data_IF_159118803608
#
_entry.id   IF_159118803608
#
_cell.length_a   1.000
_cell.length_b   1.000
_cell.length_c   1.000
_cell.angle_alpha   90.00
_cell.angle_beta   90.00
_cell.angle_gamma   90.00
#
_symmetry.space_group_name_H-M   'P 1'
#
loop_
_entity.id
_entity.type
_entity.pdbx_description
1 polymer ?
#
# COMPACT_ATOMS: atom_id res chain seq x y z
N UNK A 1 -5.25 -26.97 -0.38
CA UNK A 1 -5.32 -26.52 -1.80
C UNK A 1 -4.63 -24.78 -1.58
N UNK A 2 -3.59 -24.52 -2.59
CA UNK A 2 -2.42 -23.39 -2.27
C UNK A 2 -3.27 -22.42 -3.48
N UNK A 3 -4.32 -21.69 -3.15
CA UNK A 3 -5.01 -20.60 -4.32
C UNK A 3 -4.21 -19.80 -4.77
N UNK A 4 -4.05 -20.55 -6.15
CA UNK A 4 -3.27 -20.21 -7.34
C UNK A 4 -3.17 -18.54 -7.65
N UNK A 5 -1.86 -18.31 -7.28
CA UNK A 5 -1.13 -17.00 -7.14
C UNK A 5 -1.85 -16.05 -8.28
N UNK A 6 -2.50 -14.66 -8.32
CA UNK A 6 -2.33 -14.03 -8.96
C UNK A 6 -1.39 -13.28 -9.61
N UNK A 7 -0.85 -13.42 -10.60
CA UNK A 7 0.31 -12.67 -11.17
C UNK A 7 0.22 -10.80 -11.38
N UNK A 8 -0.79 -10.66 -11.68
CA UNK A 8 -1.11 -9.09 -12.32
C UNK A 8 -1.39 -8.26 -11.00
N UNK A 9 -1.64 -9.27 -9.33
CA UNK A 9 -1.81 -8.68 -8.21
C UNK A 9 -0.62 -8.73 -7.59
N UNK A 10 0.41 -9.60 -7.97
CA UNK A 10 1.73 -9.40 -7.71
C UNK A 10 2.57 -9.28 -7.98
N UNK A 11 2.66 -8.73 -9.63
CA UNK A 11 2.88 -7.15 -10.17
C UNK A 11 2.86 -5.98 -9.68
N UNK A 12 1.36 -6.03 -9.09
CA UNK A 12 0.52 -4.40 -8.70
C UNK A 12 1.49 -4.40 -7.50
N UNK A 13 1.59 -5.54 -6.48
CA UNK A 13 2.36 -5.07 -5.52
C UNK A 13 3.89 -4.95 -5.45
N UNK A 14 4.32 -5.47 -6.63
CA UNK A 14 5.60 -5.25 -6.72
C UNK A 14 5.83 -3.86 -7.05
N UNK A 15 5.56 -3.15 -8.21
CA UNK A 15 5.45 -1.99 -8.53
C UNK A 15 5.17 -0.96 -7.57
N UNK A 16 4.03 -1.68 -6.83
CA UNK A 16 3.87 -0.45 -4.86
C UNK A 16 4.79 -0.41 -4.27
N UNK A 17 5.56 -1.11 -4.12
CA UNK A 17 6.69 -1.35 -2.86
C UNK A 17 8.02 -0.59 -3.41
N UNK A 18 7.95 -0.62 -4.92
CA UNK A 18 9.02 0.09 -5.99
C UNK A 18 8.60 1.70 -5.66
N UNK A 19 7.23 1.77 -5.76
CA UNK A 19 6.94 3.62 -5.92
C UNK A 19 6.96 3.86 -4.32
N UNK A 20 6.52 3.07 -3.18
CA UNK A 20 6.92 2.81 -1.88
C UNK A 20 8.35 3.84 -1.49
N UNK A 21 9.74 3.09 -1.97
CA UNK A 21 10.84 3.34 -1.46
C UNK A 21 11.44 4.55 -2.33
N UNK A 22 10.69 4.60 -3.53
CA UNK A 22 11.18 6.03 -4.06
C UNK A 22 10.61 7.45 -4.11
N UNK A 23 8.96 6.86 -3.72
CA UNK A 23 8.60 8.16 -2.69
C UNK A 23 9.57 8.71 -1.47
N UNK A 24 9.93 7.72 -0.95
CA UNK A 24 10.38 7.86 0.76
C UNK A 24 11.75 8.65 0.15
N UNK A 25 12.68 7.93 -0.89
CA UNK A 25 14.13 8.34 -1.49
C UNK A 25 14.14 9.96 -1.34
N UNK A 26 12.82 10.44 -2.56
CA UNK A 26 12.60 11.85 -3.50
C UNK A 26 12.21 12.57 -2.23
N UNK A 27 11.15 12.21 -0.80
CA UNK A 27 10.71 13.00 0.11
C UNK A 27 11.83 14.41 0.52
N UNK A 28 11.22 15.41 0.01
CA UNK A 28 11.74 16.60 0.41
C UNK A 28 12.60 16.70 -0.31
N UNK A 29 13.02 16.62 -1.77
CA UNK A 29 13.35 17.36 -2.73
C UNK A 29 12.40 18.18 -3.49
N UNK A 30 12.92 19.53 -3.77
CA UNK A 30 12.37 20.60 -3.50
C UNK A 30 12.34 20.56 -5.28
N UNK A 31 13.33 20.40 -6.13
CA UNK A 31 13.46 19.87 -7.62
C UNK A 31 12.23 19.65 -8.03
N UNK A 32 11.75 20.58 -9.61
CA UNK A 32 10.70 19.81 -9.93
C UNK A 32 10.68 18.22 -10.06
N UNK A 33 11.43 17.57 -10.58
CA UNK A 33 11.28 16.26 -10.75
C UNK A 33 11.51 15.36 -9.32
N UNK A 34 11.96 15.60 -8.30
CA UNK A 34 11.77 15.28 -7.56
C UNK A 34 9.99 15.14 -6.70
N UNK A 35 9.15 16.47 -6.91
CA UNK A 35 8.16 16.73 -7.21
C UNK A 35 7.68 15.59 -7.37
N UNK A 36 7.70 15.85 -8.90
CA UNK A 36 7.08 15.04 -9.80
C UNK A 36 6.77 13.55 -9.70
N UNK A 37 8.34 13.09 -9.70
CA UNK A 37 8.24 11.34 -9.18
C UNK A 37 7.73 11.48 -7.75
N UNK A 38 7.25 12.07 -6.84
CA UNK A 38 6.97 11.99 -5.52
C UNK A 38 5.53 12.20 -6.33
N UNK A 39 4.65 12.54 -6.41
CA UNK A 39 3.43 12.79 -7.11
C UNK A 39 2.49 11.43 -7.66
N UNK A 40 3.30 11.16 -8.80
CA UNK A 40 3.25 10.09 -9.52
C UNK A 40 3.38 8.51 -8.28
N UNK A 41 4.25 9.02 -7.51
CA UNK A 41 4.26 7.40 -6.70
C UNK A 41 3.48 7.31 -5.70
N UNK A 42 2.95 8.48 -5.35
CA UNK A 42 1.53 8.56 -4.26
C UNK A 42 0.36 7.61 -4.37
N UNK A 43 0.50 7.12 -5.89
CA UNK A 43 -0.68 5.65 -6.13
C UNK A 43 -0.52 4.45 -5.22
N UNK A 44 0.28 4.25 -4.61
CA UNK A 44 0.96 2.74 -4.39
C UNK A 44 0.22 2.79 -2.92
N UNK A 45 0.12 3.21 -1.98
CA UNK A 45 -0.74 3.50 -0.77
C UNK A 45 -2.13 2.87 -1.38
N UNK A 46 -3.23 3.86 -1.72
CA UNK A 46 -4.30 3.13 -2.05
C UNK A 46 -4.41 2.29 -3.11
N UNK A 47 -3.52 1.80 -4.32
CA UNK A 47 -4.00 0.60 -4.83
C UNK A 47 -3.83 -0.57 -3.80
N UNK A 48 -2.61 -0.63 -2.42
CA UNK A 48 -2.53 -2.08 -1.83
C UNK A 48 -4.22 -1.97 -0.80
N UNK A 49 -4.71 -0.95 -0.70
CA UNK A 49 -5.90 -0.87 -0.24
C UNK A 49 -6.96 -1.48 -1.27
N UNK A 50 -6.80 -0.87 -2.08
CA UNK A 50 -7.80 -1.84 -3.37
C UNK A 50 -7.21 -3.80 -3.90
N UNK A 51 -6.56 -3.86 -3.82
CA UNK A 51 -5.78 -5.15 -3.97
C UNK A 51 -6.26 -5.99 -2.32
N UNK A 52 -6.41 -5.07 -1.01
CA UNK A 52 -6.69 -5.70 -0.14
C UNK A 52 -8.12 -5.68 -0.13
N UNK A 53 -9.29 -4.84 -0.38
CA UNK A 53 -10.36 -5.09 -0.44
C UNK A 53 -10.82 -6.30 -1.57
N UNK A 54 -9.70 -6.39 -3.17
CA UNK A 54 -10.48 -7.37 -3.79
C UNK A 54 -10.25 -8.61 -3.16
N UNK A 55 -9.16 -9.48 -2.59
CA UNK A 55 -9.65 -10.50 -1.55
C UNK A 55 -10.38 -10.99 -0.48
N UNK A 56 -11.04 -9.53 -0.11
CA UNK A 56 -12.12 -9.83 1.64
C UNK A 56 -13.11 -10.68 0.80
N UNK A 57 -13.26 -11.81 2.30
CA UNK A 57 -14.51 -12.60 1.60
C UNK A 57 -14.86 -12.69 3.04
N UNK A 58 -16.12 -13.26 3.02
CA UNK A 58 -17.28 -13.37 4.18
C UNK A 58 -15.91 -14.43 5.07
N UNK A 59 -16.27 -14.23 6.38
CA UNK A 59 -15.29 -15.30 7.50
C UNK A 59 -16.23 -16.45 7.64
N UNK A 60 -15.75 -17.36 7.30
CA UNK A 60 -16.24 -18.85 7.47
C UNK A 60 -16.23 -19.11 9.04
N UNK A 61 -14.64 -18.66 9.96
CA UNK A 61 -14.53 -18.59 11.12
C UNK A 61 -13.60 -17.28 11.35
N UNK A 62 -14.39 -16.25 11.55
CA UNK A 62 -13.65 -14.98 11.69
C UNK A 62 -12.26 -15.00 12.86
N UNK A 63 -12.69 -15.86 13.98
CA UNK A 63 -11.55 -15.46 15.20
C UNK A 63 -10.61 -16.19 14.30
N UNK A 64 -10.39 -17.79 13.84
CA UNK A 64 -9.11 -18.07 13.29
C UNK A 64 -8.72 -17.29 12.12
N UNK A 65 -9.41 -16.71 10.78
CA UNK A 65 -8.90 -15.98 9.99
C UNK A 65 -8.57 -14.76 10.05
N UNK A 66 -8.86 -13.75 11.31
CA UNK A 66 -8.71 -12.41 11.82
C UNK A 66 -6.99 -13.28 12.75
N UNK A 67 -7.16 -14.34 13.67
CA UNK A 67 -5.80 -14.22 14.19
C UNK A 67 -5.04 -14.98 13.25
N UNK A 68 -4.89 -15.27 12.25
CA UNK A 68 -4.02 -15.72 11.33
C UNK A 68 -3.35 -14.90 10.37
N UNK A 69 -4.41 -13.12 10.28
CA UNK A 69 -4.03 -12.38 10.08
C UNK A 69 -3.01 -11.43 10.51
N UNK A 70 -3.22 -11.68 12.25
CA UNK A 70 -2.56 -10.80 13.39
C UNK A 70 -1.01 -11.74 13.23
N UNK A 71 -0.75 -13.02 13.45
CA UNK A 71 0.29 -13.63 12.95
C UNK A 71 0.46 -13.37 12.17
N UNK A 72 0.53 -13.14 10.43
CA UNK A 72 1.01 -12.98 9.79
C UNK A 72 1.46 -11.55 9.28
N UNK A 73 1.05 -10.81 9.93
CA UNK A 73 1.00 -9.24 9.37
C UNK A 73 1.35 -8.21 10.23
N UNK A 74 0.61 -8.06 11.75
CA UNK A 74 0.61 -7.52 12.66
C UNK A 74 1.40 -7.61 13.93
N UNK A 75 1.98 -9.16 14.06
CA UNK A 75 3.54 -9.36 14.88
C UNK A 75 4.77 -8.72 14.31
N UNK A 76 4.81 -9.27 13.10
CA UNK A 76 5.59 -8.65 12.37
C UNK A 76 5.91 -7.17 12.24
N UNK A 77 4.59 -6.41 12.16
CA UNK A 77 4.51 -4.96 12.23
C UNK A 77 4.88 -4.88 13.93
N UNK A 78 4.80 -5.23 14.89
CA UNK A 78 4.88 -4.67 16.12
C UNK A 78 6.56 -5.10 16.80
N UNK A 79 7.08 -6.10 16.13
CA UNK A 79 8.32 -5.96 16.18
C UNK A 79 9.29 -5.03 15.56
N UNK A 80 8.99 -4.79 14.25
CA UNK A 80 9.46 -3.58 13.63
C UNK A 80 8.97 -2.17 14.08
N UNK A 81 7.62 -2.08 14.69
CA UNK A 81 7.11 -0.78 15.01
C UNK A 81 8.01 -0.55 16.27
N UNK A 82 8.55 -1.54 17.71
CA UNK A 82 9.43 -1.45 18.91
C UNK A 82 10.73 -1.15 18.15
N UNK A 83 11.32 -1.71 17.63
CA UNK A 83 12.58 -1.55 16.41
C UNK A 83 13.01 -0.23 16.68
N UNK A 84 11.68 0.58 15.66
CA UNK A 84 11.97 2.08 15.16
C UNK A 84 11.60 2.53 15.98
N UNK A 85 11.01 2.39 17.25
CA UNK A 85 11.12 3.22 18.41
C UNK A 85 12.50 3.05 18.89
N UNK A 86 12.77 2.23 19.42
CA UNK A 86 14.34 2.24 19.90
C UNK A 86 15.21 2.76 19.02
N UNK A 87 14.99 2.60 18.01
CA UNK A 87 16.06 3.30 16.98
C UNK A 87 16.17 4.39 17.43
N UNK A 88 14.87 5.20 16.67
CA UNK A 88 14.89 6.88 16.41
C UNK A 88 15.14 7.42 18.28
N UNK A 89 14.64 6.35 19.42
CA UNK A 89 15.01 6.70 20.62
C UNK A 89 17.00 6.94 21.38
N UNK A 90 17.51 6.15 20.77
CA UNK A 90 18.66 6.16 20.38
C UNK A 90 19.20 7.27 19.73
N UNK A 91 19.01 7.36 18.58
CA UNK A 91 19.64 8.11 17.19
C UNK A 91 19.60 9.60 17.59
N UNK A 92 18.54 10.00 17.90
CA UNK A 92 17.55 11.04 18.13
C UNK A 92 16.84 11.67 19.31
N UNK A 93 17.13 10.73 20.34
CA UNK A 93 16.42 10.97 21.63
C UNK A 93 14.79 10.72 21.78
N UNK A 94 14.30 10.79 20.61
CA UNK A 94 12.66 10.92 20.70
C UNK A 94 11.83 9.57 21.17
N UNK A 95 11.17 10.24 22.62
CA UNK A 95 10.41 9.21 23.32
C UNK A 95 9.58 8.52 22.20
N UNK A 96 8.84 7.46 22.41
CA UNK A 96 7.59 6.77 22.37
C UNK A 96 6.98 5.99 23.23
N UNK A 97 5.66 5.92 23.21
CA UNK A 97 4.41 5.47 24.13
C UNK A 97 4.16 4.08 23.61
N UNK A 98 3.29 3.55 24.06
CA UNK A 98 2.85 1.97 23.51
C UNK A 98 1.99 2.43 22.48
N UNK A 99 0.53 3.62 22.66
CA UNK A 99 -0.09 4.33 21.80
C UNK A 99 0.78 4.28 20.50
N UNK A 100 2.24 4.64 20.14
CA UNK A 100 2.71 4.96 19.52
C UNK A 100 2.96 3.67 18.19
N UNK A 101 3.29 2.51 19.57
CA UNK A 101 3.26 1.23 18.65
C UNK A 101 2.34 0.78 18.35
N UNK A 102 0.89 0.90 18.89
CA UNK A 102 0.03 0.23 18.33
C UNK A 102 -0.69 0.96 16.60
N UNK A 103 -0.42 2.56 17.04
CA UNK A 103 -1.13 3.51 16.17
C UNK A 103 0.23 3.83 14.55
N UNK A 104 1.05 3.18 14.76
CA UNK A 104 2.44 3.31 13.70
C UNK A 104 2.52 4.50 13.66
N UNK A 105 2.84 5.34 14.68
CA UNK A 105 3.34 6.44 14.93
C UNK A 105 4.99 6.59 15.41
N UNK A 106 5.66 5.28 15.44
CA UNK A 106 7.63 5.15 15.66
C UNK A 106 7.70 5.23 14.53
N UNK A 107 7.39 5.40 13.37
CA UNK A 107 7.89 5.89 11.90
C UNK A 107 7.04 6.08 11.46
N UNK A 108 7.51 6.80 10.39
CA UNK A 108 6.29 7.58 9.24
C UNK A 108 5.82 6.78 8.18
N UNK A 109 6.46 5.85 7.90
CA UNK A 109 5.88 4.79 6.80
C UNK A 109 4.51 3.74 7.65
N UNK A 110 4.96 3.69 8.60
CA UNK A 110 4.28 2.53 10.11
C UNK A 110 2.94 2.67 10.12
N UNK A 111 2.30 3.97 9.96
CA UNK A 111 0.81 4.49 10.00
C UNK A 111 -0.28 3.19 9.01
N UNK A 112 0.17 3.74 7.94
CA UNK A 112 -0.27 2.19 6.93
C UNK A 112 -0.79 1.10 7.47
N UNK A 113 0.22 0.58 7.99
CA UNK A 113 -0.08 -0.86 8.29
C UNK A 113 -0.87 -1.02 9.43
N UNK A 114 -1.36 0.12 10.40
CA UNK A 114 -2.20 0.02 11.51
C UNK A 114 -3.92 -0.22 10.83
N UNK A 115 -3.64 0.80 9.46
CA UNK A 115 -4.74 1.07 8.61
C UNK A 115 -5.28 -0.15 8.08
N UNK A 116 -3.96 -0.74 7.36
CA UNK A 116 -4.35 -1.83 6.75
C UNK A 116 -4.87 -3.17 7.57
N UNK A 117 -3.87 -3.02 8.75
CA UNK A 117 -4.87 -4.00 9.96
C UNK A 117 -6.28 -3.92 10.54
N UNK A 118 -6.97 -2.57 10.48
CA UNK A 118 -7.87 -2.03 11.27
C UNK A 118 -8.97 -2.67 10.08
N UNK A 119 -8.69 -2.54 8.57
CA UNK A 119 -9.37 -3.16 7.25
C UNK A 119 -9.75 -4.32 7.39
N UNK A 120 -8.27 -5.29 7.27
CA UNK A 120 -8.20 -6.26 7.31
C UNK A 120 -8.92 -7.20 8.31
N UNK A 121 -9.17 -6.65 9.32
CA UNK A 121 -9.86 -7.23 10.54
C UNK A 121 -11.67 -7.02 10.45
N UNK A 122 -11.62 -5.15 10.37
CA UNK A 122 -13.19 -5.29 10.54
C UNK A 122 -13.78 -5.19 9.16
N UNK A 123 -13.52 -5.41 7.81
CA UNK A 123 -14.15 -5.15 6.54
C UNK A 123 -14.55 -6.39 6.47
N UNK A 124 -14.14 -7.62 6.34
CA UNK A 124 -14.40 -8.75 6.12
C UNK A 124 -16.24 -9.19 7.00
N UNK A 125 -16.54 -8.22 8.09
CA UNK A 125 -17.91 -8.17 8.84
C UNK A 125 -18.79 -7.36 8.15
N UNK A 126 -18.54 -6.80 6.84
CA UNK A 126 -19.41 -6.17 6.34
C UNK A 126 -19.94 -7.27 5.21
N UNK A 127 -19.63 -8.88 5.00
CA UNK A 127 -19.71 -9.47 4.80
C UNK A 127 -21.42 -10.71 5.19
N UNK A 128 -21.09 -9.94 6.49
CA UNK A 128 -22.22 -10.56 7.84
C UNK A 128 -23.38 -10.13 7.02
N UNK A 129 -23.50 -8.44 6.25
CA UNK A 129 -24.82 -8.10 6.04
C UNK A 129 -25.32 -8.50 4.98
N UNK A 130 -26.58 -8.35 4.52
CA UNK A 130 -27.29 -8.39 3.33
C UNK A 130 -26.76 -7.64 2.30
N UNK A 131 -26.63 -8.10 1.26
CA UNK A 131 -25.81 -7.93 -0.28
C UNK A 131 -26.19 -6.61 -0.34
N UNK A 132 -27.79 -6.41 -0.16
CA UNK A 132 -27.72 -5.01 -0.71
C UNK A 132 -27.08 -3.89 0.12
N UNK A 133 -27.48 -3.95 1.85
CA UNK A 133 -26.86 -3.08 2.82
C UNK A 133 -25.43 -3.22 2.72
N UNK A 134 -24.71 -4.02 2.42
CA UNK A 134 -23.56 -4.46 1.87
C UNK A 134 -22.69 -3.48 0.99
N UNK A 135 -23.56 -3.13 -0.51
CA UNK A 135 -23.20 -2.83 -1.25
C UNK A 135 -23.37 -1.54 -1.20
N UNK A 136 -24.74 -0.82 -0.54
CA UNK A 136 -24.69 0.40 0.08
C UNK A 136 -24.08 1.19 0.97
N UNK A 137 -23.39 0.43 1.92
CA UNK A 137 -22.10 0.58 2.68
C UNK A 137 -21.03 0.71 2.06
N UNK A 138 -20.67 -0.42 1.35
CA UNK A 138 -19.25 0.06 -0.32
C UNK A 138 -19.07 1.27 -0.60
N UNK A 139 -20.75 1.80 -1.63
CA UNK A 139 -20.77 2.76 -2.01
C UNK A 139 -20.96 4.16 -0.94
N UNK A 140 -21.19 4.37 0.25
CA UNK A 140 -20.94 5.08 1.29
C UNK A 140 -19.31 5.59 1.64
N UNK A 141 -18.66 4.22 2.06
CA UNK A 141 -17.41 4.18 2.34
C UNK A 141 -16.43 4.96 1.04
N UNK A 142 -16.80 4.91 -0.15
CA UNK A 142 -16.71 5.43 -1.15
C UNK A 142 -16.86 6.83 -1.29
N UNK A 143 -18.01 7.26 -1.46
CA UNK A 143 -18.12 8.62 -1.41
C UNK A 143 -18.30 9.62 -0.17
N UNK A 144 -18.04 8.75 0.72
CA UNK A 144 -17.70 9.55 2.22
C UNK A 144 -15.83 9.94 1.99
N UNK A 145 -15.16 8.52 1.88
CA UNK A 145 -13.30 9.08 1.73
C UNK A 145 -13.26 10.14 0.58
N UNK A 146 -13.85 10.18 -0.82
CA UNK A 146 -13.86 11.47 -1.47
C UNK A 146 -14.34 12.75 -0.88
N UNK A 147 -15.38 12.89 -0.48
CA UNK A 147 -15.97 13.66 0.43
C UNK A 147 -14.95 14.22 1.60
N UNK A 148 -14.63 13.33 2.20
CA UNK A 148 -13.27 14.25 3.47
C UNK A 148 -12.32 14.44 2.65
N UNK A 149 -12.01 13.88 1.46
CA UNK A 149 -10.51 14.38 1.23
C UNK A 149 -10.70 15.93 0.40
N UNK A 150 -11.83 16.00 -0.23
CA UNK A 150 -12.25 17.22 -0.67
C UNK A 150 -12.50 18.18 0.45
N UNK A 151 -13.10 18.18 1.38
CA UNK A 151 -12.55 18.91 2.49
C UNK A 151 -12.37 19.52 2.87
N UNK A 152 -10.99 18.27 3.01
CA UNK A 152 -9.95 18.63 3.53
C UNK A 152 -8.87 19.58 3.20
N UNK A 153 -9.05 19.41 1.48
CA UNK A 153 -8.24 20.34 0.22
C UNK A 153 -8.51 21.42 0.16
N UNK A 154 -9.96 21.65 0.50
CA UNK A 154 -10.62 23.16 0.74
C UNK A 154 -10.56 23.65 1.82
N UNK A 155 -10.70 23.07 2.72
CA UNK A 155 -9.98 23.96 3.88
C UNK A 155 -8.58 23.98 4.30
N UNK A 156 -7.57 23.41 3.89
CA UNK A 156 -6.31 23.71 3.52
C UNK A 156 -6.09 24.93 2.25
N UNK A 157 -6.84 25.00 1.15
CA UNK A 157 -6.89 25.99 0.37
C UNK A 157 -7.18 27.46 0.81
N UNK A 158 -8.24 27.41 1.33
CA UNK A 158 -9.44 28.51 2.15
C UNK A 158 -8.90 29.32 3.39
N UNK A 159 -8.01 28.16 4.20
CA UNK A 159 -7.22 28.30 5.70
C UNK A 159 -8.59 28.24 6.36
N UNK A 160 -9.88 27.69 6.13
CA UNK A 160 -10.46 27.45 7.16
C UNK A 160 -10.91 26.18 7.78
N UNK A 161 -11.32 26.00 9.07
CA UNK A 161 -11.43 24.33 9.61
C UNK A 161 -12.79 24.10 9.25
N UNK A 162 -13.33 23.28 8.25
CA UNK A 162 -14.41 22.57 8.18
C UNK A 162 -14.20 21.56 9.43
N UNK A 163 -13.51 20.63 9.26
CA UNK A 163 -13.57 18.90 10.08
C UNK A 163 -12.09 19.17 10.70
N UNK A 164 -12.16 18.74 11.82
CA UNK A 164 -10.69 18.63 12.62
C UNK A 164 -10.95 17.21 13.08
N UNK A 165 -9.76 16.92 12.80
CA UNK A 165 -9.38 15.29 13.13
C UNK A 165 -7.89 14.99 14.02
N UNK A 166 -7.83 14.94 15.31
CA UNK A 166 -6.82 14.63 16.16
C UNK A 166 -6.09 13.25 16.50
N UNK A 167 -6.83 11.95 15.73
CA UNK A 167 -6.38 10.77 15.82
C UNK A 167 -6.10 9.92 14.05
N UNK A 168 -6.11 8.75 13.81
CA UNK A 168 -5.79 8.25 12.65
C UNK A 168 -7.50 8.04 12.27
N UNK A 169 -7.65 8.49 11.16
CA UNK A 169 -9.11 9.15 10.31
C UNK A 169 -9.11 7.55 9.09
N UNK A 170 -9.74 6.87 9.30
CA UNK A 170 -10.09 5.95 8.46
C UNK A 170 -10.90 5.96 7.28
N UNK A 171 -11.31 6.97 7.37
CA UNK A 171 -12.76 7.68 6.02
C UNK A 171 -11.82 8.15 5.67
N UNK A 172 -10.10 8.54 5.37
CA UNK A 172 -9.44 8.92 4.70
C UNK A 172 -9.04 7.88 3.10
N UNK A 173 -9.03 6.42 3.39
CA UNK A 173 -8.59 5.44 3.51
C UNK A 173 -9.69 4.26 2.98
N UNK A 174 -10.75 4.28 3.38
CA UNK A 174 -11.95 3.02 3.08
C UNK A 174 -12.35 2.97 2.28
N UNK A 175 -12.59 3.86 0.84
CA UNK A 175 -13.15 4.18 -0.41
C UNK A 175 -12.25 3.28 -1.03
N UNK A 176 -10.98 3.15 -1.03
CA UNK A 176 -9.55 2.12 -1.37
C UNK A 176 -10.17 0.77 -1.48
N UNK A 177 -10.37 0.37 -0.32
CA UNK A 177 -11.10 -1.21 -0.02
C UNK A 177 -12.48 -0.87 -0.50
N UNK A 178 -12.81 -0.15 -0.53
CA UNK A 178 -14.74 -0.48 -1.21
C UNK A 178 -14.33 -0.18 -2.78
N UNK A 179 -13.84 0.20 -3.21
CA UNK A 179 -13.25 0.01 -5.08
C UNK A 179 -12.79 -1.48 -5.07
N UNK A 180 -11.90 -2.46 -4.35
CA UNK A 180 -11.37 -3.37 -4.00
C UNK A 180 -12.58 -4.63 -4.06
N UNK A 181 -13.37 -4.01 -2.95
CA UNK A 181 -14.68 -5.01 -2.60
C UNK A 181 -16.14 -5.32 -3.61
N UNK A 182 -16.07 -3.74 -4.04
CA UNK A 182 -16.71 -3.33 -5.00
C UNK A 182 -16.86 -4.37 -6.25
N UNK A 183 -15.13 -4.53 -6.91
CA UNK A 183 -15.03 -5.10 -8.18
C UNK A 183 -15.10 -6.62 -7.76
N UNK A 184 -14.89 -6.96 -6.11
CA UNK A 184 -15.29 -8.46 -6.28
C UNK A 184 -17.06 -9.17 -6.54
N UNK A 185 -17.40 -7.72 -5.73
CA UNK A 185 -18.98 -7.99 -6.01
C UNK A 185 -19.75 -7.90 -7.18
N UNK A 186 -19.43 -8.02 -8.35
CA UNK A 186 -19.38 -7.78 -9.51
C UNK A 186 -18.33 -8.51 -10.59
N UNK A 187 -18.67 -9.72 -10.38
CA UNK A 187 -17.58 -10.28 -11.35
C UNK A 187 -17.76 -10.02 -12.81
N UNK A 188 -19.16 -10.06 -13.27
CA UNK A 188 -19.44 -9.20 -14.83
C UNK A 188 -18.54 -8.19 -15.23
N UNK A 189 -17.96 -6.83 -14.22
CA UNK A 189 -17.52 -6.34 -14.59
C UNK A 189 -16.00 -6.14 -15.11
N UNK A 190 -15.57 -7.45 -14.79
CA UNK A 190 -13.81 -7.96 -15.06
C UNK A 190 -13.93 -8.65 -16.71
N UNK A 191 -14.98 -9.43 -16.63
CA UNK A 191 -15.53 -9.27 -17.94
C UNK A 191 -15.91 -8.41 -19.53
N UNK A 192 -16.78 -7.66 -18.71
CA UNK A 192 -16.68 -6.39 -19.26
C UNK A 192 -14.86 -5.62 -19.83
N UNK A 193 -14.69 -5.04 -18.48
CA UNK A 193 -13.33 -4.63 -18.73
C UNK A 193 -11.81 -5.39 -20.05
N UNK A 194 -12.17 -6.61 -19.46
CA UNK A 194 -11.45 -7.18 -20.45
C UNK A 194 -11.99 -6.89 -22.28
N UNK A 195 -13.00 -7.35 -22.55
CA UNK A 195 -13.72 -6.96 -23.71
C UNK A 195 -13.29 -5.44 -24.29
N UNK A 196 -13.59 -4.85 -23.25
CA UNK A 196 -13.29 -3.39 -23.85
C UNK A 196 -12.19 -3.02 -23.44
N UNK A 197 -11.07 -3.47 -23.03
CA UNK A 197 -9.71 -3.25 -22.77
C UNK A 197 -8.98 -1.79 -22.94
N UNK A 198 -8.79 -1.59 -24.02
CA UNK A 198 -8.67 -0.57 -24.70
C UNK A 198 -9.24 0.64 -24.65
N UNK A 199 -10.84 0.77 -24.49
CA UNK A 199 -11.30 2.09 -23.53
C UNK A 199 -11.10 2.35 -22.61
N UNK A 200 -10.92 1.05 -21.62
CA UNK A 200 -10.59 1.04 -20.03
C UNK A 200 -9.57 1.55 -20.17
N UNK A 201 -8.35 1.37 -20.62
CA UNK A 201 -6.69 2.03 -20.73
C UNK A 201 -6.91 3.43 -20.82
N UNK A 202 -7.80 3.87 -22.06
CA UNK A 202 -7.55 4.88 -22.06
C UNK A 202 -8.30 6.04 -21.36
N UNK A 203 -9.43 5.19 -21.09
CA UNK A 203 -10.11 6.09 -19.59
C UNK A 203 -9.36 6.33 -18.46
N UNK A 204 -8.78 5.21 -18.11
CA UNK A 204 -7.61 5.01 -16.80
C UNK A 204 -6.66 5.84 -16.83
N UNK A 205 -5.79 5.65 -17.95
CA UNK A 205 -4.67 6.77 -18.30
C UNK A 205 -5.10 8.41 -18.13
N UNK A 206 -6.72 8.60 -18.58
CA UNK A 206 -6.86 10.10 -19.00
C UNK A 206 -7.64 10.64 -16.76
N UNK A 207 -8.13 9.45 -16.38
CA UNK A 207 -7.99 9.73 -15.13
C UNK A 207 -7.08 9.96 -14.10
N UNK A 208 -5.71 8.76 -14.47
CA UNK A 208 -4.67 9.22 -14.18
C UNK A 208 -4.04 10.62 -14.25
N UNK A 209 -3.87 10.61 -15.27
CA UNK A 209 -3.40 12.25 -16.36
C UNK A 209 -3.85 13.78 -15.13
N UNK A 210 -5.58 13.26 -14.98
CA UNK A 210 -6.40 14.42 -14.47
C UNK A 210 -5.75 14.63 -12.51
N UNK A 211 -5.44 13.68 -11.99
CA UNK A 211 -4.96 13.09 -10.97
C UNK A 211 -3.85 13.68 -10.70
N UNK A 212 -3.01 13.31 -11.74
CA UNK A 212 -1.30 14.26 -11.72
C UNK A 212 -1.33 15.50 -11.81
N UNK A 213 -2.52 16.23 -12.60
CA UNK A 213 -2.36 17.38 -13.35
C UNK A 213 -3.10 18.75 -12.42
N UNK A 214 -3.67 18.00 -11.57
CA UNK A 214 -5.23 18.95 -10.58
C UNK A 214 -4.04 19.64 -9.53
N UNK A 215 -2.90 18.74 -9.26
CA UNK A 215 -2.49 19.22 -8.11
C UNK A 215 -1.56 20.60 -8.38
N UNK A 216 -0.51 20.74 -9.95
CA UNK A 216 0.04 21.71 -10.30
C UNK A 216 -0.56 23.05 -10.45
N UNK A 217 -1.87 22.69 -10.91
CA UNK A 217 -2.98 23.48 -11.39
C UNK A 217 -3.37 24.40 -10.09
N UNK A 218 -3.12 23.71 -8.71
CA UNK A 218 -3.98 24.04 -7.66
C UNK A 218 -3.36 24.42 -6.48
N UNK A 219 -2.23 24.88 -7.06
CA UNK A 219 -1.18 24.24 -5.86
C UNK A 219 -0.85 23.79 -4.68
N UNK A 220 -1.28 22.28 -4.84
CA UNK A 220 -1.00 21.43 -3.80
C UNK A 220 -0.45 20.43 -3.72
N UNK A 221 0.89 20.93 -4.63
CA UNK A 221 1.70 19.61 -4.52
C UNK A 221 2.53 19.62 -3.12
N UNK A 222 2.88 18.45 -2.85
CA UNK A 222 3.69 18.24 -1.77
C UNK A 222 2.55 18.19 -0.67
N UNK A 223 1.46 18.46 -0.87
CA UNK A 223 -0.21 17.93 0.05
C UNK A 223 0.12 16.10 0.13
N UNK A 224 1.09 15.76 1.01
CA UNK A 224 0.57 14.08 1.12
C UNK A 224 -0.49 13.93 1.65
N UNK A 225 -0.73 12.68 0.83
CA UNK A 225 -2.33 11.60 1.03
C UNK A 225 -3.60 12.92 1.63
N UNK A 226 -3.71 14.10 1.37
CA UNK A 226 -4.73 14.94 2.12
C UNK A 226 -5.66 15.76 0.64
N UNK A 227 -5.58 15.33 -0.36
CA UNK A 227 -5.94 15.96 -2.01
C UNK A 227 -7.28 14.71 -2.64
N UNK A 228 -8.18 15.49 -3.31
CA UNK A 228 -9.05 15.15 -3.77
C UNK A 228 -8.34 14.12 -4.98
N UNK A 229 -7.23 14.46 -5.46
CA UNK A 229 -6.66 14.11 -7.08
C UNK A 229 -5.77 12.97 -7.10
N UNK A 230 -5.64 12.58 -5.12
CA UNK A 230 -5.12 11.44 -5.31
C UNK A 230 -6.19 9.67 -5.60
N UNK A 231 -7.19 10.27 -5.94
CA UNK A 231 -8.38 9.39 -6.07
C UNK A 231 -7.91 9.00 -7.58
N UNK A 232 -8.47 10.10 -8.38
CA UNK A 232 -8.16 9.40 -10.09
C UNK A 232 -6.82 9.22 -10.11
N UNK A 233 -5.87 9.57 -9.58
CA UNK A 233 -4.35 9.22 -10.02
C UNK A 233 -4.25 7.54 -9.85
N UNK A 234 -4.82 7.61 -8.72
CA UNK A 234 -4.29 6.04 -7.58
C UNK A 234 -5.47 5.23 -8.70
N UNK A 235 -6.62 5.38 -8.76
CA UNK A 235 -8.01 4.88 -9.29
C UNK A 235 -7.34 4.68 -10.77
N UNK A 236 -6.78 5.28 -11.83
CA UNK A 236 -6.51 5.22 -12.69
C UNK A 236 -5.09 4.69 -13.21
N UNK A 237 -3.89 4.65 -12.69
CA UNK A 237 -2.76 4.43 -12.49
C UNK A 237 -2.96 2.73 -12.32
N UNK A 238 -3.85 2.16 -11.35
CA UNK A 238 -3.69 0.94 -11.03
C UNK A 238 -4.40 0.03 -11.98
N UNK A 239 -6.07 0.71 -12.30
CA UNK A 239 -6.66 0.02 -13.49
C UNK A 239 -5.98 -0.45 -14.32
N UNK A 240 -5.02 0.97 -15.22
CA UNK A 240 -4.43 0.81 -16.17
C UNK A 240 -2.92 -0.62 -16.14
N UNK A 241 -2.49 -0.38 -15.17
CA UNK A 241 -1.41 -1.21 -14.75
C UNK A 241 -2.12 -2.82 -14.70
N UNK A 242 -3.18 -3.11 -13.90
CA UNK A 242 -3.85 -4.12 -13.88
C UNK A 242 -4.51 -4.95 -15.32
N UNK A 243 -5.31 -3.85 -15.96
CA UNK A 243 -5.03 -4.32 -17.53
C UNK A 243 -4.07 -4.83 -17.92
N UNK A 244 -2.81 -4.02 -18.58
CA UNK A 244 -1.21 -3.97 -19.28
C UNK A 244 -1.30 -5.78 -18.30
N UNK A 245 -0.70 -5.61 -16.88
CA UNK A 245 -0.37 -6.93 -16.11
C UNK A 245 -1.64 -7.96 -16.29
N UNK A 246 -2.65 -8.06 -16.72
CA UNK A 246 -3.63 -9.16 -17.62
C UNK A 246 -3.43 -9.62 -18.84
N UNK A 247 -2.42 -9.13 -19.28
CA UNK A 247 -2.55 -9.79 -20.97
C UNK A 247 -1.41 -10.27 -20.97
N UNK A 248 -1.10 -11.03 -22.23
CA UNK A 248 -0.29 -12.77 -21.71
C UNK A 248 1.14 -12.32 -21.88
N UNK A 249 1.44 -11.59 -22.33
CA UNK A 249 3.05 -11.36 -22.48
C UNK A 249 3.93 -9.95 -21.31
N UNK A 250 3.50 -9.35 -20.40
CA UNK A 250 3.64 -7.92 -19.88
C UNK A 250 5.36 -8.52 -19.77
N UNK A 251 5.52 -7.10 -19.92
CA UNK A 251 7.07 -6.56 -19.83
C UNK A 251 7.34 -6.84 -18.38
N UNK A 252 8.65 -7.24 -17.78
CA UNK A 252 8.81 -7.18 -16.24
C UNK A 252 8.36 -8.13 -15.07
N UNK A 253 7.19 -8.66 -15.79
CA UNK A 253 5.90 -9.00 -14.81
C UNK A 253 6.70 -10.58 -14.15
N UNK A 254 7.86 -10.97 -14.56
CA UNK A 254 8.12 -12.12 -13.64
C UNK A 254 8.91 -11.08 -12.22
N UNK A 255 9.75 -10.00 -12.50
CA UNK A 255 10.51 -9.48 -11.85
C UNK A 255 9.97 -8.67 -10.93
N UNK A 256 8.87 -7.97 -11.19
CA UNK A 256 7.82 -7.28 -10.67
C UNK A 256 6.78 -7.96 -9.71
N UNK A 257 6.79 -9.60 -10.34
CA UNK A 257 6.01 -10.24 -8.97
C UNK A 257 6.92 -10.67 -7.85
N UNK A 258 8.41 -11.22 -8.46
CA UNK A 258 9.23 -11.68 -7.71
C UNK A 258 9.10 -10.73 -6.08
N UNK A 259 9.28 -9.66 -6.49
CA UNK A 259 8.91 -8.44 -5.47
C UNK A 259 7.95 -8.01 -4.87
N UNK A 260 7.17 -8.58 -5.50
CA UNK A 260 5.38 -8.01 -5.39
C UNK A 260 5.42 -9.43 -4.16
N UNK A 261 6.05 -10.40 -3.79
CA UNK A 261 5.64 -11.85 -3.12
C UNK A 261 6.50 -11.28 -2.09
N UNK A 262 7.33 -10.24 -1.65
CA UNK A 262 8.34 -9.76 -0.70
C UNK A 262 7.83 -8.55 -0.37
N UNK A 263 7.13 -8.26 -0.90
CA UNK A 263 6.77 -6.59 -0.38
C UNK A 263 6.74 -6.14 0.91
N UNK A 264 5.81 -6.90 2.01
CA UNK A 264 5.82 -6.70 3.36
C UNK A 264 7.08 -6.96 4.09
N UNK A 265 8.11 -7.61 3.52
CA UNK A 265 9.44 -7.32 4.36
C UNK A 265 10.08 -5.88 3.59
N UNK A 266 10.17 -5.93 2.28
CA UNK A 266 10.53 -4.80 2.05
C UNK A 266 10.08 -3.53 2.24
N UNK A 267 9.06 -3.28 2.53
CA UNK A 267 8.13 -2.13 3.36
C UNK A 267 8.77 -2.34 4.81
N UNK A 268 8.56 -2.98 5.07
CA UNK A 268 8.79 -3.14 7.10
C UNK A 268 10.40 -2.88 7.08
N UNK A 269 11.33 -3.08 6.08
CA UNK A 269 13.21 -2.77 6.27
C UNK A 269 13.61 -1.47 5.58
N UNK A 270 12.70 -1.29 4.54
CA UNK A 270 13.04 0.12 3.67
C UNK A 270 13.44 1.30 4.39
N UNK A 271 12.89 1.75 5.00
CA UNK A 271 13.02 2.91 5.72
C UNK A 271 14.19 3.25 6.35
N UNK A 272 14.99 1.96 7.08
CA UNK A 272 16.11 2.32 7.79
C UNK A 272 17.21 2.69 6.82
N UNK A 273 17.11 1.92 5.26
CA UNK A 273 17.88 2.25 4.83
C UNK A 273 18.23 3.99 4.13
N UNK A 274 16.73 4.14 3.83
CA UNK A 274 16.40 5.09 3.09
C UNK A 274 17.50 6.93 3.75
N UNK A 275 18.20 7.10 5.05
CA UNK A 275 17.80 7.98 5.38
C UNK A 275 19.43 8.16 5.24
N UNK A 276 20.24 7.15 5.24
CA UNK A 276 21.93 7.08 5.35
C UNK A 276 22.08 6.73 4.05
N UNK A 277 21.69 6.07 3.20
CA UNK A 277 21.78 6.32 1.81
C UNK A 277 21.59 7.47 0.96
N UNK A 278 20.67 8.38 1.56
CA UNK A 278 20.54 9.58 0.91
C UNK A 278 21.82 10.82 1.07
N UNK A 279 22.14 10.35 2.84
CA UNK A 279 23.11 11.34 3.05
C UNK A 279 25.11 10.74 2.14
N UNK A 280 24.83 9.41 2.63
CA UNK A 280 26.14 9.27 1.43
C UNK A 280 26.52 9.24 0.28
N UNK A 281 25.03 9.00 -0.36
CA UNK A 281 25.22 9.14 -2.04
C UNK A 281 24.97 10.58 -2.45
N UNK A 282 25.46 11.73 -1.78
CA UNK A 282 25.30 13.30 -2.23
C UNK A 282 24.00 13.30 -2.70
N UNK A 283 22.86 12.76 -2.05
CA UNK A 283 21.45 13.03 -2.83
C UNK A 283 20.84 12.60 -4.32
N UNK A 284 22.02 11.08 -4.75
CA UNK A 284 21.58 10.26 -5.86
C UNK A 284 20.15 9.70 -5.44
N UNK A 285 19.03 10.32 -5.25
CA UNK A 285 18.27 9.71 -4.96
C UNK A 285 17.86 8.25 -5.85
N UNK A 286 18.25 8.42 -7.29
CA UNK A 286 18.45 6.95 -8.23
C UNK A 286 18.56 5.80 -7.68
N UNK A 287 20.01 6.38 -7.74
CA UNK A 287 20.64 5.32 -6.78
C UNK A 287 20.56 5.09 -5.42
N UNK A 288 20.02 6.07 -4.33
CA UNK A 288 19.53 5.37 -3.00
C UNK A 288 18.48 4.30 -3.38
N UNK A 289 17.54 4.65 -4.03
CA UNK A 289 16.24 3.94 -4.66
C UNK A 289 16.89 2.75 -4.25
N UNK A 290 17.64 2.40 -5.88
CA UNK A 290 18.16 0.86 -6.34
C UNK A 290 18.73 0.16 -5.15
N UNK A 291 19.64 0.64 -4.47
CA UNK A 291 20.65 0.35 -3.47
C UNK A 291 19.62 -0.22 -2.54
N UNK A 292 18.56 0.75 -1.98
CA UNK A 292 17.66 0.57 -0.99
C UNK A 292 16.74 -0.87 -1.49
N UNK A 293 15.98 -0.92 -2.61
CA UNK A 293 15.63 -2.20 -3.42
C UNK A 293 16.56 -3.68 -2.96
N UNK A 294 18.08 -3.43 -3.55
CA UNK A 294 18.63 -4.13 -3.98
C UNK A 294 18.94 -4.87 -2.59
N UNK A 295 19.30 -3.89 -1.50
CA UNK A 295 19.87 -4.41 -0.27
C UNK A 295 18.54 -5.46 0.93
N UNK A 296 17.44 -4.68 0.40
CA UNK A 296 16.05 -5.25 0.70
C UNK A 296 15.83 -6.77 0.30
N UNK A 297 16.05 -6.56 -1.01
CA UNK A 297 16.19 -7.93 -1.69
C UNK A 297 16.79 -9.08 -1.43
N UNK A 298 17.90 -8.62 -1.03
CA UNK A 298 19.14 -9.84 -0.78
C UNK A 298 18.80 -9.98 0.92
N UNK A 299 18.71 -9.24 1.72
CA UNK A 299 18.30 -9.63 2.91
C UNK A 299 17.08 -10.36 3.09
N UNK A 300 15.94 -10.47 2.43
CA UNK A 300 15.07 -11.57 2.49
C UNK A 300 15.59 -12.73 1.53
N UNK A 301 16.05 -12.70 0.49
CA UNK A 301 16.80 -14.37 -0.40
C UNK A 301 17.30 -14.83 0.93
N UNK A 302 18.62 -13.74 2.26
CA UNK A 302 19.50 -14.67 2.67
C UNK A 302 18.63 -15.20 3.62
N UNK A 303 17.42 -14.35 4.32
CA UNK A 303 16.30 -15.24 5.36
C UNK A 303 15.84 -16.49 4.50
N UNK A 304 15.54 -16.30 3.24
CA UNK A 304 14.50 -17.37 2.74
C UNK A 304 15.49 -18.66 2.91
N UNK A 305 16.85 -18.99 2.42
CA UNK A 305 17.95 -19.70 2.37
C UNK A 305 17.85 -20.25 3.92
N UNK A 306 18.20 -19.31 4.61
CA UNK A 306 18.45 -19.92 6.20
C UNK A 306 16.89 -20.46 6.44
N UNK A 307 16.29 -19.93 6.05
CA UNK A 307 14.68 -20.78 6.96
C UNK A 307 14.55 -22.44 6.31
N UNK A 308 15.29 -22.11 5.06
CA UNK A 308 15.38 -23.67 3.81
C UNK A 308 15.88 -24.69 4.69
N UNK A 309 17.03 -23.63 4.82
CA UNK A 309 18.16 -24.93 5.54
C UNK A 309 17.93 -25.10 6.58
N UNK A 310 17.81 -24.44 7.39
CA UNK A 310 16.87 -24.74 9.43
C UNK A 310 15.80 -26.03 8.92
N UNK A 311 14.93 -26.03 8.12
CA UNK A 311 13.97 -26.83 8.05
C UNK A 311 13.93 -28.12 7.31
N UNK A 312 15.21 -27.82 6.42
CA UNK A 312 16.42 -29.44 6.02
C UNK A 312 16.54 -29.77 7.17
N UNK A 313 17.32 -29.32 7.99
CA UNK A 313 17.85 -29.77 9.02
C UNK A 313 17.21 -30.06 9.74
N UNK A 314 16.20 -29.89 10.16
CA UNK A 314 14.77 -30.34 11.00
C UNK A 314 14.39 -31.83 10.70
N UNK A 315 14.09 -31.77 9.68
CA UNK A 315 13.63 -33.05 9.14
C UNK A 315 14.57 -33.83 8.92
N UNK A 316 15.87 -34.01 8.57
CA UNK A 316 17.16 -34.80 8.80
C UNK A 316 17.05 -35.39 10.29
N UNK A 317 16.96 -34.73 11.13
CA UNK A 317 17.07 -34.78 12.63
C UNK A 317 15.58 -35.80 12.74
N UNK A 318 14.57 -35.11 12.55
CA UNK A 318 13.26 -36.14 12.56
C UNK A 318 12.58 -37.21 12.00
N UNK A 319 14.10 -37.65 10.97
CA UNK A 319 13.51 -38.97 10.14
C UNK A 319 14.32 -40.55 11.61
N UNK A 320 13.25 -41.17 11.18
CA UNK A 320 13.64 -42.30 12.14
C UNK A 320 14.67 -43.26 11.43
N UNK A 321 15.40 -43.50 11.83
CA UNK A 321 16.10 -44.93 11.28
C UNK A 321 15.90 -45.93 10.80
#
# INVERSE_FOLDING_TARGET
>A
MHAQRNLMVDVLKGLGIISVIVSHVYRGGTDPLAVFIREITMWCVPMFFMVQGYYMSGPQNYWQSSWKKIKKNYIPYLYWAVFYGLFFWVTRRKAFTVTDLILGKTALHLYYMFYYMVFALLCPLLYLLPRKVRIGTLFFMLFSNIAVNLILEISRTYQVSIISWSGPNPLKWWGFIAIGMLVAEYPSIKKYIREHSRAFIVGALALFALGLVEPYLNDTLGYLFNKAAIFPLSVGLTLALAIYYSTASPWGARFFSYIGQRSLGIYLGHFILVDPLRNVLNQDRALAALLVLLVCLAAKAVKDRTLQWMQTRSARVSAPN
#
